data_IF_405575415167
#
_entry.id   IF_405575415167
#
_cell.length_a   1.000
_cell.length_b   1.000
_cell.length_c   1.000
_cell.angle_alpha   90.00
_cell.angle_beta   90.00
_cell.angle_gamma   90.00
#
_symmetry.space_group_name_H-M   'P 1'
#
loop_
_entity.id
_entity.type
_entity.pdbx_description
1 polymer ?
#
# COMPACT_ATOMS: atom_id res chain seq x y z
N UNK A 1 34.49 -43.50 -23.96
CA UNK A 1 35.13 -42.32 -23.72
C UNK A 1 35.18 -40.81 -23.35
N UNK A 2 34.25 -40.10 -22.97
CA UNK A 2 34.39 -38.76 -23.35
C UNK A 2 33.68 -38.10 -22.18
N UNK A 3 34.53 -38.04 -21.32
CA UNK A 3 34.00 -37.16 -19.72
C UNK A 3 34.13 -35.46 -19.98
N UNK A 4 32.73 -35.29 -19.96
CA UNK A 4 32.47 -33.66 -19.77
C UNK A 4 32.52 -33.26 -18.18
N UNK A 5 33.56 -32.34 -17.94
CA UNK A 5 34.03 -31.95 -16.53
C UNK A 5 32.64 -30.82 -16.43
N UNK A 6 32.07 -31.40 -15.46
CA UNK A 6 30.85 -30.84 -14.59
C UNK A 6 31.42 -29.76 -13.53
N UNK A 7 31.56 -28.27 -13.79
CA UNK A 7 31.59 -27.15 -13.18
C UNK A 7 30.57 -26.98 -12.02
N UNK A 8 31.37 -27.30 -10.95
CA UNK A 8 30.75 -26.87 -9.42
C UNK A 8 30.86 -25.72 -9.16
N UNK A 9 29.90 -24.89 -9.04
CA UNK A 9 29.28 -23.42 -8.60
C UNK A 9 29.66 -23.43 -7.54
N UNK A 10 30.78 -23.61 -6.32
CA UNK A 10 30.83 -22.62 -5.12
C UNK A 10 30.02 -21.51 -4.85
N UNK A 11 29.38 -21.49 -3.74
CA UNK A 11 28.18 -20.25 -3.38
C UNK A 11 29.37 -18.77 -2.95
N UNK A 12 29.09 -18.04 -3.93
CA UNK A 12 29.21 -16.47 -3.26
C UNK A 12 28.69 -16.28 -1.95
N UNK A 13 28.85 -15.85 -1.05
CA UNK A 13 28.73 -15.32 0.25
C UNK A 13 28.09 -13.74 -0.10
N UNK A 14 26.91 -13.44 0.01
CA UNK A 14 26.37 -11.87 0.27
C UNK A 14 27.22 -11.36 1.39
N UNK A 15 27.78 -10.66 1.02
CA UNK A 15 28.51 -8.99 1.47
C UNK A 15 28.79 -8.25 0.20
N UNK A 16 28.11 -7.14 0.54
CA UNK A 16 28.01 -6.11 1.81
C UNK A 16 27.44 -5.11 1.16
N UNK A 17 25.68 -4.62 1.75
CA UNK A 17 25.16 -3.73 1.34
C UNK A 17 25.61 -2.11 2.10
N UNK A 18 26.90 -2.30 3.21
CA UNK A 18 27.62 -1.32 3.86
C UNK A 18 28.24 0.05 3.05
N UNK A 19 28.89 -0.05 1.86
CA UNK A 19 29.32 0.60 1.30
C UNK A 19 28.57 1.62 0.16
N UNK A 20 27.40 1.42 0.29
CA UNK A 20 26.74 2.84 -0.82
C UNK A 20 26.66 4.17 -0.04
N UNK A 21 26.40 4.36 1.03
CA UNK A 21 25.87 5.79 1.73
C UNK A 21 27.46 6.82 1.62
N UNK A 22 28.42 6.37 1.50
CA UNK A 22 29.68 7.40 1.30
C UNK A 22 29.82 7.45 0.13
N UNK A 23 29.58 6.82 -0.99
CA UNK A 23 29.00 7.39 -2.29
C UNK A 23 28.76 8.95 -2.84
N UNK A 24 28.11 9.16 -2.36
CA UNK A 24 26.99 9.96 -2.90
C UNK A 24 27.55 11.50 -2.99
N UNK A 25 28.19 11.69 -1.05
CA UNK A 25 28.53 13.16 -0.92
C UNK A 25 29.99 13.43 -1.65
N UNK A 26 30.50 12.74 -2.17
CA UNK A 26 31.39 12.99 -3.00
C UNK A 26 31.11 14.03 -4.34
N UNK A 27 29.54 13.40 -4.75
CA UNK A 27 29.18 13.87 -6.42
C UNK A 27 28.48 15.30 -5.72
N UNK A 28 28.36 15.44 -5.23
CA UNK A 28 27.61 16.59 -4.81
C UNK A 28 28.38 18.12 -4.92
N UNK A 29 29.46 18.16 -4.73
CA UNK A 29 30.58 19.02 -4.47
C UNK A 29 31.79 19.32 -5.53
N UNK A 30 32.02 20.34 -5.95
CA UNK A 30 32.86 21.15 -7.18
C UNK A 30 34.45 20.31 -6.84
N UNK A 31 34.88 19.94 -7.52
CA UNK A 31 36.60 19.15 -7.76
C UNK A 31 37.25 20.04 -7.37
N UNK A 32 37.39 21.69 -8.10
CA UNK A 32 38.39 22.82 -8.05
C UNK A 32 37.68 23.90 -6.85
N UNK A 33 36.55 24.00 -6.46
CA UNK A 33 36.25 25.28 -5.52
C UNK A 33 35.62 24.71 -4.13
N UNK A 34 35.18 23.36 -4.10
CA UNK A 34 34.36 22.56 -2.98
C UNK A 34 32.76 23.36 -3.30
N UNK A 35 32.15 23.75 -3.93
CA UNK A 35 30.70 24.50 -4.41
C UNK A 35 30.07 23.34 -4.54
N UNK A 36 28.93 23.90 -4.33
CA UNK A 36 27.76 23.24 -4.70
C UNK A 36 27.49 22.61 -6.01
N UNK A 37 27.19 21.53 -6.48
CA UNK A 37 26.88 20.91 -8.26
C UNK A 37 25.35 21.37 -7.74
N UNK A 38 24.46 21.73 -9.13
CA UNK A 38 23.75 21.75 -9.69
C UNK A 38 23.11 21.19 -10.58
N UNK A 39 22.48 20.14 -10.60
CA UNK A 39 22.01 19.88 -12.22
C UNK A 39 21.19 20.37 -13.04
N UNK A 40 21.26 21.28 -14.12
CA UNK A 40 20.37 22.12 -15.19
C UNK A 40 20.06 21.39 -16.21
N UNK A 41 19.39 20.45 -16.30
CA UNK A 41 19.10 19.99 -17.52
C UNK A 41 19.74 18.69 -17.77
N UNK A 42 20.92 19.03 -19.09
CA UNK A 42 21.71 17.81 -19.31
C UNK A 42 23.14 18.04 -18.52
N UNK A 43 23.50 19.15 -17.65
CA UNK A 43 24.55 19.36 -17.40
C UNK A 43 24.91 19.50 -15.86
N UNK A 44 25.75 19.68 -15.25
CA UNK A 44 25.64 19.41 -13.99
C UNK A 44 27.04 20.45 -13.84
N UNK A 45 26.61 21.57 -12.55
CA UNK A 45 27.23 22.70 -13.16
C UNK A 45 26.96 23.32 -11.64
N UNK A 46 28.86 23.70 -11.47
CA UNK A 46 28.95 24.82 -10.07
C UNK A 46 28.58 25.95 -10.17
N UNK A 47 27.80 26.07 -9.23
CA UNK A 47 27.12 27.97 -8.87
C UNK A 47 28.04 28.66 -8.66
N UNK A 48 29.41 28.20 -8.11
CA UNK A 48 30.28 29.51 -7.68
C UNK A 48 31.18 29.85 -8.38
N UNK A 49 31.70 28.65 -9.49
CA UNK A 49 33.02 29.04 -10.38
C UNK A 49 32.59 28.42 -11.89
N UNK A 50 31.62 28.24 -12.18
CA UNK A 50 30.79 27.68 -13.76
C UNK A 50 31.47 26.33 -13.96
N UNK A 51 32.32 25.50 -13.28
CA UNK A 51 32.96 24.27 -13.53
C UNK A 51 31.70 23.82 -13.85
N UNK A 52 31.41 22.81 -15.17
CA UNK A 52 30.55 21.76 -15.53
C UNK A 52 31.23 20.69 -15.67
N UNK A 53 31.43 19.49 -14.59
CA UNK A 53 31.19 18.41 -14.10
C UNK A 53 30.50 17.06 -14.87
N UNK A 54 29.76 17.16 -14.89
CA UNK A 54 29.32 16.31 -16.08
C UNK A 54 28.40 17.32 -16.91
N UNK A 55 28.47 16.44 -18.27
CA UNK A 55 27.68 17.07 -19.72
C UNK A 55 26.74 15.36 -20.31
N UNK A 56 26.20 15.68 -20.61
CA UNK A 56 25.05 14.67 -21.67
C UNK A 56 24.57 13.63 -20.64
N UNK A 57 23.78 13.95 -19.24
CA UNK A 57 23.11 13.40 -18.31
C UNK A 57 21.92 12.88 -19.10
N UNK A 58 21.94 11.19 -19.59
CA UNK A 58 20.84 10.94 -20.37
C UNK A 58 19.68 10.58 -19.28
N UNK A 59 18.53 11.76 -19.91
CA UNK A 59 16.86 11.36 -19.42
C UNK A 59 16.83 10.76 -19.06
N UNK A 60 16.52 9.55 -18.22
CA UNK A 60 15.85 8.58 -18.67
C UNK A 60 14.48 7.71 -18.41
N UNK A 61 13.75 9.36 -18.05
CA UNK A 61 12.65 9.41 -18.34
C UNK A 61 11.44 9.68 -19.13
N UNK A 62 10.34 9.72 -19.55
CA UNK A 62 9.59 9.29 -20.55
C UNK A 62 10.03 10.61 -21.91
N UNK A 63 10.47 10.47 -22.90
CA UNK A 63 11.07 11.19 -23.82
C UNK A 63 9.44 11.78 -24.73
N UNK A 64 8.27 11.32 -23.97
CA UNK A 64 6.37 12.11 -24.53
C UNK A 64 5.91 12.30 -23.74
N UNK A 65 5.35 13.36 -23.51
CA UNK A 65 4.29 13.93 -22.70
C UNK A 65 3.19 13.74 -22.92
N UNK A 66 2.58 13.48 -21.56
CA UNK A 66 1.04 13.11 -21.93
C UNK A 66 0.38 13.95 -21.02
N UNK A 67 -0.95 13.71 -20.76
CA UNK A 67 -1.39 14.77 -20.03
C UNK A 67 -2.77 13.93 -19.44
N UNK A 68 -2.80 13.01 -20.59
CA UNK A 68 -4.06 11.83 -19.39
C UNK A 68 -3.50 10.42 -19.99
N UNK A 69 -4.33 9.30 -19.58
CA UNK A 69 -4.01 7.64 -19.54
C UNK A 69 -4.04 7.38 -20.87
N UNK A 70 -4.81 7.83 -21.69
CA UNK A 70 -5.42 7.61 -22.78
C UNK A 70 -3.98 7.49 -23.63
N UNK A 71 -3.58 9.13 -23.68
CA UNK A 71 -2.31 9.77 -24.04
C UNK A 71 -0.77 9.03 -24.31
N UNK A 72 -0.78 8.66 -22.49
CA UNK A 72 0.24 7.74 -22.26
C UNK A 72 0.44 6.74 -22.82
N UNK A 73 -0.52 6.13 -22.96
CA UNK A 73 -0.45 4.78 -23.70
C UNK A 73 -0.74 4.57 -25.13
N UNK A 74 -0.88 5.10 -25.58
CA UNK A 74 -0.82 5.83 -27.54
C UNK A 74 0.97 6.15 -27.13
N UNK A 75 1.83 7.51 -26.70
CA UNK A 75 2.82 7.87 -26.83
C UNK A 75 3.73 6.94 -26.21
N UNK A 76 3.21 5.92 -25.63
CA UNK A 76 4.62 4.67 -24.93
C UNK A 76 5.11 4.35 -26.43
N UNK A 77 6.43 4.01 -26.36
CA UNK A 77 7.10 3.18 -27.23
C UNK A 77 7.34 2.04 -26.25
N UNK A 78 7.02 1.97 -25.21
CA UNK A 78 7.52 0.46 -24.24
C UNK A 78 5.96 0.64 -23.71
N UNK A 79 6.24 -1.20 -23.32
CA UNK A 79 4.57 -1.52 -22.22
C UNK A 79 4.28 -0.71 -21.28
N UNK A 80 3.80 -1.31 -19.97
CA UNK A 80 3.34 -1.09 -19.15
C UNK A 80 4.65 -1.00 -17.84
N UNK A 81 4.90 -0.04 -17.16
CA UNK A 81 5.91 -0.40 -15.99
C UNK A 81 5.84 -1.76 -15.56
N UNK A 82 6.66 -1.70 -14.33
CA UNK A 82 7.07 -2.99 -13.50
C UNK A 82 5.81 -2.74 -12.41
N UNK A 83 5.63 -3.33 -12.01
CA UNK A 83 4.83 -3.09 -10.50
C UNK A 83 4.45 -4.31 -9.79
N UNK A 84 5.08 -4.01 -8.48
CA UNK A 84 5.12 -5.48 -7.52
C UNK A 84 3.97 -5.88 -7.07
N UNK A 85 2.72 -5.30 -7.75
CA UNK A 85 1.39 -6.04 -7.27
C UNK A 85 1.49 -7.21 -8.61
N UNK A 86 2.27 -7.19 -9.39
CA UNK A 86 2.10 -8.20 -10.23
C UNK A 86 3.17 -9.63 -9.65
N UNK A 87 2.71 -10.67 -9.60
CA UNK A 87 3.62 -11.87 -9.22
C UNK A 87 5.37 -12.17 -10.02
N UNK A 88 5.29 -11.91 -10.97
CA UNK A 88 6.86 -11.38 -11.81
C UNK A 88 6.83 -9.68 -12.23
N UNK A 89 6.51 -9.05 -11.78
CA UNK A 89 6.43 -7.89 -12.03
C UNK A 89 6.08 -6.90 -12.92
N UNK A 90 5.11 -7.36 -13.80
CA UNK A 90 4.45 -7.28 -15.11
C UNK A 90 5.27 -7.50 -15.78
N UNK A 91 6.78 -9.05 -16.25
CA UNK A 91 7.42 -8.82 -17.16
C UNK A 91 6.69 -9.70 -18.37
N UNK A 92 5.56 -10.79 -17.82
CA UNK A 92 5.15 -11.72 -18.61
C UNK A 92 3.77 -10.96 -19.40
N UNK A 93 3.46 -11.47 -20.55
CA UNK A 93 2.17 -11.04 -21.46
C UNK A 93 0.84 -11.74 -20.89
N UNK A 94 -0.22 -11.05 -20.96
CA UNK A 94 -1.34 -11.82 -21.22
C UNK A 94 -2.10 -12.22 -22.74
N UNK A 95 -2.32 -13.53 -22.70
CA UNK A 95 -3.22 -13.69 -23.78
C UNK A 95 -4.98 -13.52 -23.71
N UNK A 96 -5.19 -12.24 -24.56
CA UNK A 96 -6.90 -12.10 -23.77
C UNK A 96 -7.89 -13.28 -24.28
N UNK A 97 -8.82 -13.16 -23.60
CA UNK A 97 -9.69 -13.88 -23.69
C UNK A 97 -11.18 -13.71 -24.73
N UNK A 98 -11.38 -12.61 -25.14
CA UNK A 98 -12.14 -11.93 -26.27
C UNK A 98 -12.06 -13.26 -27.45
N UNK A 99 -11.25 -14.10 -27.78
CA UNK A 99 -11.51 -14.11 -29.11
C UNK A 99 -11.65 -13.86 -30.34
N UNK A 100 -10.96 -12.39 -30.51
CA UNK A 100 -10.63 -11.43 -31.39
C UNK A 100 -9.55 -11.49 -31.91
N UNK A 101 -9.40 -11.21 -33.10
CA UNK A 101 -8.00 -10.34 -33.36
C UNK A 101 -8.11 -8.90 -33.37
N UNK A 102 -6.75 -8.52 -34.16
CA UNK A 102 -6.34 -6.86 -33.71
C UNK A 102 -7.21 -5.75 -34.07
N UNK A 103 -8.25 -6.59 -35.16
CA UNK A 103 -8.78 -5.36 -35.92
C UNK A 103 -10.05 -5.75 -35.19
N UNK A 104 -10.40 -6.34 -34.00
CA UNK A 104 -12.00 -6.56 -33.72
C UNK A 104 -12.56 -7.72 -33.88
N UNK A 105 -11.86 -8.49 -35.33
CA UNK A 105 -12.81 -9.64 -36.35
C UNK A 105 -12.91 -10.47 -35.06
N UNK A 106 -14.00 -11.60 -34.92
CA UNK A 106 -14.12 -12.70 -34.37
C UNK A 106 -13.36 -13.99 -35.04
N UNK A 107 -12.65 -14.59 -34.25
CA UNK A 107 -11.98 -15.43 -34.83
C UNK A 107 -12.48 -17.04 -35.48
N UNK A 108 -11.76 -17.80 -36.14
CA UNK A 108 -12.32 -18.60 -36.58
C UNK A 108 -12.39 -19.92 -35.59
N UNK A 109 -13.17 -20.59 -35.62
CA UNK A 109 -13.14 -21.92 -35.00
C UNK A 109 -11.85 -22.68 -34.85
N UNK A 110 -11.13 -23.04 -35.95
CA UNK A 110 -9.53 -23.48 -35.73
C UNK A 110 -8.31 -22.39 -34.81
N UNK A 111 -8.93 -21.06 -35.33
CA UNK A 111 -8.16 -20.45 -34.70
C UNK A 111 -8.19 -19.89 -32.77
N UNK A 112 -9.51 -20.15 -33.01
CA UNK A 112 -9.99 -20.02 -31.17
C UNK A 112 -9.68 -21.03 -30.33
N UNK A 113 -9.31 -22.54 -31.12
CA UNK A 113 -8.68 -23.78 -30.46
C UNK A 113 -7.19 -23.29 -30.75
N UNK A 114 -6.65 -23.03 -30.88
CA UNK A 114 -5.34 -22.46 -31.67
C UNK A 114 -4.72 -21.64 -30.06
N UNK A 115 -5.65 -20.36 -30.24
CA UNK A 115 -5.49 -19.53 -29.34
C UNK A 115 -5.92 -20.19 -27.81
N UNK A 116 -7.14 -20.54 -27.42
CA UNK A 116 -6.94 -21.89 -26.02
C UNK A 116 -5.85 -22.47 -25.64
N UNK A 117 -5.25 -23.20 -27.07
CA UNK A 117 -4.00 -23.70 -26.50
C UNK A 117 -2.69 -23.32 -26.05
N UNK A 118 -2.68 -22.11 -26.84
CA UNK A 118 -1.68 -21.05 -26.15
C UNK A 118 -1.73 -19.87 -25.15
N UNK A 119 -3.28 -20.17 -24.71
CA UNK A 119 -3.85 -19.42 -23.27
C UNK A 119 -3.15 -20.25 -21.87
N UNK A 120 -3.38 -21.97 -22.58
CA UNK A 120 -3.00 -22.74 -21.33
C UNK A 120 -1.62 -22.80 -21.45
N UNK A 121 -0.96 -22.96 -22.47
CA UNK A 121 0.57 -23.11 -22.15
C UNK A 121 0.90 -21.61 -21.69
N UNK A 122 0.30 -20.10 -21.98
CA UNK A 122 1.37 -19.16 -21.44
C UNK A 122 0.99 -18.52 -20.16
N UNK A 123 -0.47 -19.54 -19.42
CA UNK A 123 -0.42 -19.43 -17.98
C UNK A 123 0.30 -20.26 -17.36
N UNK A 124 0.27 -21.73 -17.80
CA UNK A 124 1.50 -22.77 -17.37
C UNK A 124 2.95 -22.09 -17.03
N UNK A 125 3.89 -21.34 -18.26
CA UNK A 125 4.58 -20.77 -18.13
C UNK A 125 4.88 -19.51 -17.31
N UNK A 126 3.32 -18.69 -16.57
CA UNK A 126 3.57 -17.61 -15.98
C UNK A 126 3.85 -17.91 -14.83
N UNK A 127 3.53 -19.25 -14.27
CA UNK A 127 3.85 -19.95 -12.60
C UNK A 127 4.52 -20.84 -12.48
N UNK A 128 5.55 -21.28 -13.01
CA UNK A 128 6.59 -21.93 -12.97
C UNK A 128 6.70 -22.60 -11.48
N UNK A 129 7.21 -22.08 -11.03
CA UNK A 129 7.54 -22.19 -9.40
C UNK A 129 6.28 -21.77 -8.59
N UNK A 130 6.64 -22.66 -7.17
CA UNK A 130 5.48 -22.59 -6.47
C UNK A 130 5.52 -21.58 -5.27
N UNK A 131 6.67 -20.57 -5.68
CA UNK A 131 6.55 -19.10 -5.04
C UNK A 131 5.84 -18.08 -5.92
N UNK A 132 5.71 -18.42 -7.11
CA UNK A 132 5.11 -17.49 -7.91
C UNK A 132 3.84 -18.22 -7.99
N UNK A 133 2.99 -18.73 -8.05
CA UNK A 133 1.65 -19.69 -7.87
C UNK A 133 1.43 -18.94 -6.21
N UNK A 134 2.05 -19.15 -5.71
CA UNK A 134 1.34 -18.56 -4.47
C UNK A 134 1.57 -17.26 -4.43
N UNK A 135 2.47 -16.41 -4.77
CA UNK A 135 2.56 -14.86 -5.31
C UNK A 135 1.26 -14.01 -5.95
N UNK A 136 0.73 -15.40 -7.05
CA UNK A 136 -0.27 -14.79 -8.26
C UNK A 136 -1.71 -14.76 -6.97
N UNK A 137 -1.71 -16.47 -6.09
CA UNK A 137 -2.94 -15.72 -5.19
C UNK A 137 -3.58 -15.00 -4.16
N UNK A 138 -1.85 -14.16 -3.81
CA UNK A 138 -1.56 -13.53 -2.27
C UNK A 138 -1.94 -11.91 -2.78
N UNK A 139 -1.19 -11.92 -4.10
CA UNK A 139 -1.50 -10.68 -4.93
C UNK A 139 -2.88 -10.19 -5.54
N UNK A 140 -3.66 -11.19 -5.71
CA UNK A 140 -4.69 -11.01 -6.30
C UNK A 140 -6.25 -11.01 -5.15
N UNK A 141 -5.87 -11.49 -3.67
CA UNK A 141 -6.18 -11.46 -2.46
C UNK A 141 -6.37 -10.25 -2.15
N UNK A 142 -4.96 -9.74 -2.11
CA UNK A 142 -4.43 -8.15 -1.31
C UNK A 142 -5.12 -7.29 -2.26
N UNK A 143 -5.58 -7.69 -3.66
CA UNK A 143 -6.03 -6.27 -4.67
C UNK A 143 -7.70 -6.27 -4.52
N UNK A 144 -8.31 -8.00 -4.25
CA UNK A 144 -9.60 -8.23 -4.32
C UNK A 144 -10.33 -7.19 -2.62
N UNK A 145 -9.45 -7.35 -1.50
CA UNK A 145 -9.44 -6.56 -0.61
C UNK A 145 -9.22 -5.47 -0.57
N UNK A 146 -8.39 -4.89 -1.17
CA UNK A 146 -7.97 -3.50 -1.14
C UNK A 146 -9.22 -2.82 -1.98
N UNK A 147 -9.44 -3.25 -2.96
CA UNK A 147 -10.31 -2.86 -3.79
C UNK A 147 -12.21 -2.46 -2.93
N UNK A 148 -12.25 -4.03 -2.31
CA UNK A 148 -13.40 -3.79 -1.59
C UNK A 148 -13.35 -2.99 -0.20
N UNK A 149 -12.00 -2.61 0.25
CA UNK A 149 -12.38 -1.56 1.06
C UNK A 149 -11.61 -0.36 0.55
N UNK A 150 -11.95 0.11 -0.34
CA UNK A 150 -11.65 1.26 -1.13
C UNK A 150 -10.12 1.81 -0.63
N UNK A 151 -9.13 1.23 -0.77
CA UNK A 151 -7.92 1.49 -0.40
C UNK A 151 -7.12 1.70 -2.03
N UNK A 152 -6.55 3.08 -1.14
CA UNK A 152 -5.45 3.49 -2.54
C UNK A 152 -4.15 2.26 -3.09
N UNK A 153 -3.71 3.16 -4.31
CA UNK A 153 -3.07 2.12 -4.80
C UNK A 153 -1.69 1.91 -4.07
N UNK A 154 -0.99 3.00 -3.45
CA UNK A 154 0.22 2.84 -2.74
C UNK A 154 0.25 2.34 -1.89
N UNK A 155 -1.27 1.48 -0.85
CA UNK A 155 -1.51 0.58 -0.35
C UNK A 155 -1.20 -0.61 -0.78
N UNK A 156 -1.59 -0.99 -2.00
CA UNK A 156 -1.78 -2.29 -2.50
C UNK A 156 -0.41 -2.69 -2.44
N UNK A 157 0.47 -1.42 -2.84
CA UNK A 157 1.92 -1.59 -3.57
C UNK A 157 2.62 -1.91 -2.31
N UNK A 158 2.31 -1.36 -1.47
CA UNK A 158 2.83 -1.55 -0.23
C UNK A 158 2.64 -3.18 0.47
N UNK A 159 1.22 -3.40 0.50
CA UNK A 159 0.95 -4.75 1.12
C UNK A 159 1.77 -5.79 0.19
N UNK A 160 2.30 -5.93 -1.13
CA UNK A 160 3.06 -6.36 -1.92
C UNK A 160 4.26 -6.64 -1.63
N UNK A 161 4.62 -5.95 -1.13
CA UNK A 161 6.10 -5.30 -0.55
C UNK A 161 6.46 -6.22 0.54
N UNK A 162 5.62 -6.19 1.66
CA UNK A 162 5.60 -6.95 2.83
C UNK A 162 5.21 -7.99 2.62
N UNK A 163 4.37 -8.64 1.67
CA UNK A 163 4.00 -10.21 1.54
C UNK A 163 5.26 -10.80 0.86
N UNK A 164 6.27 -10.36 -0.44
CA UNK A 164 7.06 -10.84 -1.01
C UNK A 164 8.43 -10.60 0.61
N UNK A 165 8.43 -9.91 1.22
CA UNK A 165 9.32 -9.82 1.89
C UNK A 165 9.01 -11.00 3.11
N UNK A 166 7.64 -11.26 3.54
CA UNK A 166 7.33 -12.45 4.38
C UNK A 166 7.30 -13.80 3.61
N UNK A 167 7.51 -14.34 2.30
CA UNK A 167 7.64 -15.19 1.17
C UNK A 167 9.50 -15.22 1.38
N UNK A 168 10.27 -14.19 1.59
CA UNK A 168 11.50 -14.52 1.04
C UNK A 168 11.84 -15.06 2.73
N UNK A 169 11.22 -14.11 3.49
CA UNK A 169 11.64 -14.82 4.85
C UNK A 169 11.39 -16.02 5.48
N UNK A 170 10.78 -17.10 4.65
CA UNK A 170 10.18 -18.37 4.56
C UNK A 170 8.73 -18.25 5.66
N UNK A 171 8.12 -17.19 6.06
CA UNK A 171 7.32 -17.15 7.11
C UNK A 171 5.70 -17.81 6.84
N UNK A 172 5.41 -17.82 6.03
CA UNK A 172 4.41 -18.69 5.26
C UNK A 172 3.87 -20.13 5.70
N UNK A 173 4.75 -20.64 5.98
CA UNK A 173 4.71 -22.24 6.90
C UNK A 173 4.00 -22.60 7.82
N UNK A 174 2.71 -23.05 8.23
CA UNK A 174 1.63 -23.29 9.08
C UNK A 174 1.22 -21.87 9.28
N UNK A 175 0.95 -21.38 8.37
CA UNK A 175 -0.38 -20.73 8.09
C UNK A 175 -0.88 -20.00 7.06
N UNK A 176 -2.05 -19.69 6.15
CA UNK A 176 -3.23 -19.81 5.01
C UNK A 176 -2.26 -18.34 4.28
N UNK A 177 -2.14 -18.54 3.17
CA UNK A 177 -2.07 -18.01 1.99
C UNK A 177 -2.37 -16.21 2.18
N UNK A 178 -3.44 -16.87 2.65
CA UNK A 178 -4.66 -15.82 2.38
C UNK A 178 -4.60 -14.98 3.97
N UNK A 179 -4.31 -15.46 5.14
CA UNK A 179 -4.15 -14.86 6.24
C UNK A 179 -3.07 -14.26 6.19
N UNK A 180 -1.66 -14.25 5.62
CA UNK A 180 -0.52 -13.57 5.45
C UNK A 180 -0.62 -12.69 4.25
N UNK A 181 -2.04 -12.65 3.18
CA UNK A 181 -1.97 -10.98 2.46
C UNK A 181 -2.83 -10.47 2.76
N UNK A 182 -3.76 -10.82 3.87
CA UNK A 182 -4.82 -10.17 4.92
C UNK A 182 -4.12 -9.18 5.94
N UNK A 183 -3.27 -10.13 6.73
CA UNK A 183 -2.22 -9.33 7.47
C UNK A 183 -0.95 -8.22 6.91
N UNK A 184 -0.68 -8.63 5.60
CA UNK A 184 0.36 -7.55 4.99
C UNK A 184 -0.69 -6.60 4.35
N UNK A 185 -2.04 -6.75 4.15
CA UNK A 185 -2.58 -5.57 3.70
C UNK A 185 -3.29 -4.72 5.16
N UNK A 186 -3.42 -5.52 5.98
CA UNK A 186 -3.61 -4.76 7.49
C UNK A 186 -2.64 -3.96 7.54
N UNK A 187 -1.07 -4.06 7.84
CA UNK A 187 -0.41 -3.74 7.82
C UNK A 187 0.64 -2.38 7.10
N UNK A 188 0.34 -2.36 5.79
CA UNK A 188 0.04 -1.56 4.76
C UNK A 188 -0.59 -0.45 5.40
N UNK A 189 -2.05 -0.64 5.26
CA UNK A 189 -3.05 0.05 5.55
C UNK A 189 -2.67 1.04 6.73
N UNK A 190 -2.18 0.64 7.62
CA UNK A 190 -1.54 1.63 9.07
C UNK A 190 -0.73 2.10 8.38
N UNK A 191 0.53 1.49 8.17
CA UNK A 191 1.47 2.49 7.50
C UNK A 191 1.52 3.78 6.78
N UNK A 192 0.64 3.61 5.72
CA UNK A 192 0.17 3.89 4.51
C UNK A 192 -0.49 5.82 5.62
N UNK A 193 -1.52 5.82 6.78
CA UNK A 193 -2.09 6.58 7.97
C UNK A 193 -3.83 6.36 7.36
N UNK A 194 -3.67 5.33 6.67
CA UNK A 194 -5.25 4.98 6.36
C UNK A 194 -6.10 3.94 6.68
N UNK A 195 -5.67 3.50 8.16
CA UNK A 195 -6.37 2.25 8.77
C UNK A 195 -7.29 2.12 9.08
N UNK A 196 -7.58 0.42 8.72
CA UNK A 196 -9.02 -0.45 8.61
C UNK A 196 -8.86 -1.15 10.32
N UNK A 197 -9.78 -1.00 11.01
CA UNK A 197 -10.68 -2.03 12.18
C UNK A 197 -9.86 -3.40 11.42
N UNK A 198 -9.64 -4.35 12.78
CA UNK A 198 -9.89 -5.84 12.31
C UNK A 198 -11.16 -6.51 11.76
N UNK A 199 -12.31 -5.39 12.19
CA UNK A 199 -13.27 -6.08 12.10
C UNK A 199 -14.20 -5.58 10.65
N UNK A 200 -13.49 -4.57 10.04
CA UNK A 200 -13.65 -4.37 8.70
C UNK A 200 -12.71 -4.82 7.86
N UNK A 201 -11.95 -5.53 8.24
CA UNK A 201 -10.65 -6.15 7.33
C UNK A 201 -11.67 -7.55 7.37
N UNK A 202 -11.44 -8.53 8.18
CA UNK A 202 -12.48 -9.44 8.46
C UNK A 202 -14.15 -9.61 7.82
N UNK A 203 -13.88 -8.39 7.56
CA UNK A 203 -15.64 -8.71 6.52
C UNK A 203 -15.22 -8.69 5.31
N UNK A 204 -13.97 -8.26 4.74
CA UNK A 204 -13.50 -8.58 3.52
C UNK A 204 -12.74 -9.90 3.12
N UNK A 205 -12.46 -10.39 4.12
CA UNK A 205 -11.24 -11.47 4.69
C UNK A 205 -11.94 -12.93 4.45
N UNK A 206 -11.70 -13.25 3.62
CA UNK A 206 -11.47 -15.27 3.68
C UNK A 206 -11.41 -15.90 5.43
N UNK A 207 -10.85 -15.23 5.93
CA UNK A 207 -9.78 -15.66 7.28
C UNK A 207 -10.63 -14.82 8.89
N UNK A 208 -10.98 -15.54 9.43
CA UNK A 208 -11.51 -15.09 10.49
C UNK A 208 -10.42 -13.63 11.50
N UNK A 209 -11.15 -12.83 12.21
CA UNK A 209 -10.43 -12.00 12.73
C UNK A 209 -9.54 -12.37 13.75
N UNK A 210 -9.35 -13.76 14.88
CA UNK A 210 -8.27 -14.01 15.23
C UNK A 210 -7.06 -14.51 14.34
N UNK A 211 -7.24 -15.42 13.70
CA UNK A 211 -6.38 -15.79 12.79
C UNK A 211 -5.84 -14.23 12.11
N UNK A 212 -6.33 -13.20 11.34
CA UNK A 212 -5.26 -12.17 10.87
C UNK A 212 -5.12 -11.53 12.16
N UNK A 213 -5.52 -11.28 13.42
CA UNK A 213 -4.99 -10.65 14.46
C UNK A 213 -3.45 -11.48 15.15
N UNK A 214 -3.27 -12.63 14.74
CA UNK A 214 -2.24 -13.64 15.51
C UNK A 214 -0.67 -13.63 14.15
N UNK A 215 -1.99 -13.60 12.86
CA UNK A 215 -1.24 -13.70 11.79
C UNK A 215 -0.30 -12.34 11.68
N UNK A 216 -1.16 -11.13 11.78
CA UNK A 216 -0.25 -9.55 11.73
C UNK A 216 0.80 -9.40 12.55
N UNK A 217 0.64 -9.82 14.30
CA UNK A 217 1.46 -10.28 15.16
C UNK A 217 2.76 -10.73 15.21
N UNK A 218 2.85 -12.20 14.39
CA UNK A 218 3.31 -12.62 13.85
C UNK A 218 4.70 -11.36 12.94
N UNK A 219 3.66 -11.34 11.46
CA UNK A 219 4.66 -11.03 10.41
C UNK A 219 5.54 -9.29 11.14
N UNK A 220 4.36 -8.58 11.61
CA UNK A 220 5.16 -7.62 12.48
C UNK A 220 6.74 -7.85 13.04
N UNK A 221 6.04 -8.71 13.98
CA UNK A 221 7.73 -9.03 14.94
C UNK A 221 8.71 -9.71 13.87
N UNK A 222 8.13 -10.49 13.40
CA UNK A 222 9.42 -11.01 12.57
C UNK A 222 10.08 -10.60 11.35
N UNK A 223 9.44 -9.23 10.35
CA UNK A 223 10.00 -8.41 9.86
C UNK A 223 10.45 -7.27 9.60
N UNK A 224 10.44 -7.17 11.39
CA UNK A 224 10.90 -5.70 12.03
C UNK A 224 9.87 -4.79 11.53
N UNK A 225 8.86 -4.94 11.50
CA UNK A 225 7.62 -3.23 11.04
C UNK A 225 7.65 -2.35 11.86
N UNK A 226 8.32 -1.39 11.66
CA UNK A 226 7.65 -0.11 12.89
C UNK A 226 6.68 0.13 12.56
N UNK A 227 5.02 -0.89 13.20
CA UNK A 227 3.82 0.09 12.78
C UNK A 227 3.36 0.58 14.17
N UNK A 228 2.73 2.06 14.03
CA UNK A 228 2.78 2.85 14.99
C UNK A 228 1.24 2.23 15.40
N UNK A 229 0.66 2.40 16.72
CA UNK A 229 -0.60 2.56 16.61
C UNK A 229 -1.48 3.32 16.28
N UNK A 230 -2.46 3.29 15.74
CA UNK A 230 -3.69 3.77 14.86
C UNK A 230 -4.09 5.36 15.58
N UNK A 231 -3.75 6.06 14.93
CA UNK A 231 -4.26 7.67 15.66
C UNK A 231 -5.93 7.64 15.18
N UNK A 232 -6.83 7.93 16.26
CA UNK A 232 -7.86 8.34 16.11
C UNK A 232 -8.43 8.78 15.40
N UNK A 233 -7.89 10.29 14.61
CA UNK A 233 -8.16 10.99 13.63
C UNK A 233 -8.16 10.94 12.65
N UNK A 234 -7.70 9.03 12.42
CA UNK A 234 -7.69 8.90 10.94
C UNK A 234 -8.85 8.34 10.54
N UNK A 235 -9.40 7.81 11.19
CA UNK A 235 -10.96 7.35 11.27
C UNK A 235 -11.84 8.97 10.59
N UNK A 236 -11.74 9.88 11.08
CA UNK A 236 -13.04 10.69 11.53
C UNK A 236 -13.40 11.18 9.83
N UNK A 237 -12.10 11.27 8.76
CA UNK A 237 -12.70 11.65 7.53
C UNK A 237 -13.84 10.65 7.32
N UNK A 238 -13.74 9.55 6.97
CA UNK A 238 -14.13 8.30 6.92
C UNK A 238 -15.63 8.27 6.99
N UNK A 239 -15.67 8.36 8.62
CA UNK A 239 -17.01 7.79 9.04
C UNK A 239 -17.58 9.56 9.24
N UNK A 240 -17.25 10.64 9.18
CA UNK A 240 -18.31 12.16 8.46
C UNK A 240 -18.49 11.54 7.06
N UNK A 241 -18.02 11.25 6.19
CA UNK A 241 -18.65 11.10 4.91
C UNK A 241 -19.35 10.20 4.79
N UNK A 242 -18.83 8.76 5.28
CA UNK A 242 -20.05 7.59 5.24
C UNK A 242 -21.87 8.01 5.77
N UNK A 243 -21.80 9.00 7.11
CA UNK A 243 -22.98 9.79 7.69
C UNK A 243 -23.68 10.87 6.77
N UNK A 244 -22.82 11.26 5.73
CA UNK A 244 -22.89 12.46 4.77
C UNK A 244 -23.09 14.08 5.68
N UNK A 245 -21.84 13.74 6.91
CA UNK A 245 -21.76 15.17 7.88
C UNK A 245 -21.00 16.00 6.80
N UNK A 246 -21.22 17.50 7.22
CA UNK A 246 -20.14 18.53 7.01
C UNK A 246 -18.74 19.01 7.24
N UNK A 247 -18.40 19.43 6.60
CA UNK A 247 -17.07 19.53 6.94
C UNK A 247 -16.49 20.41 8.56
N UNK A 248 -17.75 21.23 8.73
CA UNK A 248 -17.48 21.60 10.49
C UNK A 248 -17.79 21.00 11.39
N UNK A 249 -18.89 19.56 11.17
CA UNK A 249 -18.71 18.64 12.17
C UNK A 249 -17.17 18.04 12.22
N UNK A 250 -17.06 17.70 10.91
CA UNK A 250 -16.25 17.02 10.54
C UNK A 250 -14.40 17.77 11.49
N UNK A 251 -14.51 18.84 11.58
CA UNK A 251 -13.25 19.66 11.95
C UNK A 251 -13.65 19.97 13.47
N UNK A 252 -15.07 19.75 13.95
CA UNK A 252 -15.33 19.51 15.24
C UNK A 252 -15.01 18.01 15.82
N UNK A 253 -15.61 17.36 15.44
CA UNK A 253 -14.56 15.85 15.60
C UNK A 253 -13.12 15.69 16.08
N UNK A 254 -12.12 16.59 15.03
CA UNK A 254 -10.87 16.57 15.14
C UNK A 254 -10.70 17.43 16.70
N UNK A 255 -11.18 18.63 16.69
CA UNK A 255 -10.87 18.98 17.66
C UNK A 255 -11.23 18.53 19.09
N UNK A 256 -12.43 17.41 19.18
CA UNK A 256 -12.32 16.77 20.42
C UNK A 256 -10.68 15.69 20.47
N UNK A 257 -10.94 15.03 19.51
CA UNK A 257 -9.89 14.87 19.37
C UNK A 257 -8.30 14.57 20.13
N UNK A 258 -7.98 15.83 19.48
CA UNK A 258 -6.77 16.38 20.12
C UNK A 258 -7.08 17.36 21.49
N UNK A 259 -8.16 17.72 21.85
CA UNK A 259 -8.00 18.22 23.06
C UNK A 259 -8.01 16.52 24.64
N UNK A 260 -8.87 15.88 23.68
CA UNK A 260 -8.66 14.37 24.60
C UNK A 260 -7.13 14.40 24.51
N UNK A 261 -6.23 13.78 23.40
CA UNK A 261 -5.54 13.46 23.16
C UNK A 261 -4.00 14.37 24.25
N UNK A 262 -3.94 15.96 24.45
CA UNK A 262 -3.52 16.25 25.29
C UNK A 262 -3.98 16.87 26.74
N UNK A 263 -5.16 15.91 27.01
CA UNK A 263 -6.17 15.77 28.57
C UNK A 263 -5.08 14.52 28.91
N UNK A 264 -4.85 13.34 28.22
CA UNK A 264 -4.82 12.17 28.25
C UNK A 264 -5.82 10.93 28.61
N UNK A 265 -7.24 11.34 28.14
CA UNK A 265 -8.37 10.83 27.89
C UNK A 265 -8.15 9.50 26.92
N UNK A 266 -7.50 9.89 25.77
CA UNK A 266 -7.38 9.22 24.62
C UNK A 266 -6.57 7.61 25.30
N UNK A 267 -5.99 7.50 26.65
CA UNK A 267 -4.88 6.35 27.02
C UNK A 267 -6.16 5.22 27.14
N UNK A 268 -5.55 3.78 26.72
CA UNK A 268 -5.92 2.89 26.93
C UNK A 268 -7.15 2.24 26.20
N UNK A 269 -7.96 3.08 25.19
CA UNK A 269 -8.63 3.56 24.76
C UNK A 269 -8.64 2.79 22.86
N UNK A 270 -9.72 2.02 22.53
CA UNK A 270 -9.56 1.71 21.53
C UNK A 270 -9.93 2.90 20.28
N UNK A 271 -8.86 2.85 19.54
CA UNK A 271 -8.43 4.18 18.35
C UNK A 271 -9.94 4.45 17.83
N UNK A 272 -10.98 3.41 17.54
CA UNK A 272 -12.21 3.81 16.57
C UNK A 272 -13.03 4.11 17.55
N UNK A 273 -13.20 3.71 18.74
CA UNK A 273 -13.87 3.96 19.50
C UNK A 273 -14.02 4.95 19.97
N UNK A 274 -12.91 5.80 19.89
CA UNK A 274 -12.72 7.51 20.35
C UNK A 274 -13.08 7.88 18.69
N UNK A 275 -12.71 7.38 17.60
CA UNK A 275 -13.36 8.15 16.64
C UNK A 275 -14.96 8.79 16.51
N UNK A 276 -15.58 7.03 16.63
CA UNK A 276 -16.75 7.44 16.23
C UNK A 276 -17.55 8.41 17.61
N UNK A 277 -16.89 8.13 18.72
CA UNK A 277 -17.56 8.75 19.50
C UNK A 277 -17.65 10.28 19.47
N UNK A 278 -16.49 10.86 18.82
CA UNK A 278 -15.90 11.95 18.86
C UNK A 278 -16.89 12.53 17.32
N UNK A 279 -17.13 11.78 16.21
CA UNK A 279 -17.90 11.82 15.65
C UNK A 279 -19.54 12.28 15.78
N UNK A 280 -19.64 11.18 16.82
CA UNK A 280 -20.90 11.63 17.53
C UNK A 280 -21.60 13.02 18.44
N UNK A 281 -20.18 13.26 19.14
CA UNK A 281 -20.53 14.23 19.83
C UNK A 281 -20.44 15.66 18.84
N UNK A 282 -19.55 15.56 18.20
CA UNK A 282 -19.55 16.48 17.20
C UNK A 282 -20.84 16.65 16.63
N UNK A 283 -21.38 15.84 15.63
CA UNK A 283 -22.95 16.03 15.43
C UNK A 283 -23.58 16.88 16.23
N UNK A 284 -23.77 15.74 17.43
CA UNK A 284 -24.52 17.08 18.47
C UNK A 284 -24.11 18.34 18.75
N UNK A 285 -22.86 18.58 18.73
CA UNK A 285 -22.26 20.09 19.07
C UNK A 285 -22.61 21.06 17.83
N UNK A 286 -22.75 20.47 16.72
CA UNK A 286 -23.29 21.29 15.38
C UNK A 286 -24.55 21.25 15.12
N UNK A 287 -25.39 20.68 15.88
CA UNK A 287 -26.89 20.49 15.67
C UNK A 287 -27.33 19.33 14.11
N UNK A 288 -26.31 18.79 13.94
CA UNK A 288 -26.56 17.64 13.35
C UNK A 288 -27.54 16.29 13.89
N UNK A 289 -28.58 15.95 12.48
CA UNK A 289 -28.83 14.64 13.29
C UNK A 289 -28.06 13.20 12.92
N UNK A 290 -28.23 12.55 14.14
CA UNK A 290 -26.99 11.89 13.91
C UNK A 290 -27.34 10.90 15.11
N UNK A 291 -28.16 9.46 15.19
CA UNK A 291 -28.00 8.66 16.25
C UNK A 291 -26.87 7.52 16.43
N UNK A 292 -26.61 7.24 17.75
CA UNK A 292 -25.57 6.30 18.23
C UNK A 292 -25.59 4.92 17.60
N UNK A 293 -26.44 4.97 16.89
CA UNK A 293 -26.88 3.59 15.90
C UNK A 293 -26.18 3.47 14.65
N UNK A 294 -26.55 4.47 14.11
CA UNK A 294 -26.00 4.93 12.61
C UNK A 294 -24.41 5.13 12.40
N UNK A 295 -23.90 5.62 13.50
CA UNK A 295 -22.35 5.37 14.36
C UNK A 295 -21.95 4.27 14.53
N UNK A 296 -23.02 3.74 14.96
CA UNK A 296 -22.43 1.88 15.63
C UNK A 296 -22.20 1.36 14.39
N UNK A 297 -23.03 1.44 13.28
CA UNK A 297 -22.58 0.53 11.84
C UNK A 297 -21.82 1.16 11.28
N UNK A 298 -21.41 2.01 10.81
CA UNK A 298 -20.39 3.08 9.83
C UNK A 298 -19.12 2.44 10.98
N UNK A 299 -18.61 2.36 11.98
CA UNK A 299 -17.48 2.61 12.45
C UNK A 299 -17.60 0.62 13.25
N UNK A 300 -18.73 -0.26 13.29
CA UNK A 300 -18.58 -1.42 13.43
C UNK A 300 -18.38 -1.41 14.80
N UNK A 301 -18.93 -0.72 15.50
CA UNK A 301 -18.93 -0.70 17.44
C UNK A 301 -19.90 -0.97 17.65
N UNK A 302 -20.02 -1.23 19.31
CA UNK A 302 -21.17 -1.52 20.56
C UNK A 302 -21.71 0.30 20.32
N UNK A 303 -22.78 0.33 20.43
CA UNK A 303 -23.73 1.84 20.69
C UNK A 303 -23.12 2.27 22.26
N UNK A 304 -23.18 0.93 23.15
CA UNK A 304 -23.11 1.35 24.42
C UNK A 304 -21.16 2.12 24.76
N UNK A 305 -20.20 1.42 23.12
CA UNK A 305 -19.00 1.74 23.38
C UNK A 305 -18.87 3.78 23.11
N UNK A 306 -19.62 3.62 21.97
CA UNK A 306 -20.03 4.99 21.51
C UNK A 306 -20.33 6.13 22.79
N UNK A 307 -21.22 5.99 23.86
CA UNK A 307 -21.77 5.97 24.52
C UNK A 307 -21.31 6.47 25.58
N UNK A 308 -20.27 5.81 26.36
CA UNK A 308 -19.50 5.70 27.05
C UNK A 308 -18.23 6.42 26.98
N UNK A 309 -17.92 6.70 25.57
CA UNK A 309 -16.78 7.30 25.57
C UNK A 309 -17.40 8.62 24.89
N UNK A 310 -18.28 9.22 24.36
CA UNK A 310 -18.71 10.59 24.17
C UNK A 310 -18.57 11.39 25.72
N UNK A 311 -19.39 11.05 26.45
CA UNK A 311 -19.57 11.81 28.19
C UNK A 311 -18.44 12.28 28.07
N UNK A 312 -17.15 11.18 27.96
CA UNK A 312 -15.86 11.97 28.67
C UNK A 312 -14.91 12.56 27.86
N UNK A 313 -15.50 12.76 26.50
CA UNK A 313 -14.70 13.78 25.33
C UNK A 313 -15.64 15.05 25.55
N UNK A 314 -16.31 15.09 26.12
CA UNK A 314 -17.27 16.58 25.87
C UNK A 314 -16.94 16.63 27.89
N UNK A 315 -16.65 16.06 28.87
CA UNK A 315 -16.22 16.44 29.85
C UNK A 315 -14.84 16.83 30.20
N UNK A 316 -14.12 15.84 28.74
CA UNK A 316 -12.53 16.31 28.79
C UNK A 316 -13.09 17.86 28.02
N UNK A 317 -13.56 18.38 27.50
CA UNK A 317 -13.49 19.44 26.61
C UNK A 317 -14.24 20.79 27.65
N UNK A 318 -14.89 20.61 28.17
CA UNK A 318 -15.82 21.36 29.30
C UNK A 318 -14.63 22.15 30.44
N UNK A 319 -13.70 21.27 30.58
CA UNK A 319 -12.69 21.33 31.30
C UNK A 319 -11.56 22.38 30.57
N UNK A 320 -11.89 23.21 29.99
CA UNK A 320 -10.98 23.95 29.21
C UNK A 320 -10.70 25.20 29.42
N UNK A 321 -10.20 25.80 30.67
CA UNK A 321 -9.77 27.50 30.85
C UNK A 321 -9.77 28.07 29.87
N UNK A 322 -10.87 28.96 29.76
CA UNK A 322 -10.63 29.77 28.59
C UNK A 322 -9.09 31.11 28.33
#
# INVERSE_FOLDING_TARGET
MTESPIRTRSGERRTTDEESTESSDEQTRCPECGGRLESEGAETVCRQCGLVVEEDEIDRGPEWRAFDAAEKDEKSRVGAPTTKMMHDEGLSTNIGWQDKDAYGKTLSNRQRQKMQRLRTWNERFRTRDSKERNLKQALGEIDRMASALGLPENVRETASVIYRRALDENLLPGRSIEGVATASLYAAARQAGTPRSLDEIAAVSRVGKDEIARTYRYVIRELGLEVKPADPVSYVPRFASELDLPDETERRARALLETAKERGVHSGKSPVGLAAAAVYAAALLTNEKVTQNEVSEVANISEVTIRNRYHELLEAEESTPA
#
